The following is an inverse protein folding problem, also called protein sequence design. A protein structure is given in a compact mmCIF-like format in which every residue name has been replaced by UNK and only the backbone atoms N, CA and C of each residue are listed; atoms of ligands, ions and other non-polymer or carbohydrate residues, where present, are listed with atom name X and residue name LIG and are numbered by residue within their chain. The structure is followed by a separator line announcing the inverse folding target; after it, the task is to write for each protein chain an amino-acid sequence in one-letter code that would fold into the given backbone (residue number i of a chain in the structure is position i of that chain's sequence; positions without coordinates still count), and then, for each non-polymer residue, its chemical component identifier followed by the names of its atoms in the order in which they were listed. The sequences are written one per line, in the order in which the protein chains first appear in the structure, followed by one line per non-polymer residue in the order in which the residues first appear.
data_IF_820403748698
#
_entry.id   IF_820403748698
#
_cell.length_a   1.000
_cell.length_b   1.000
_cell.length_c   1.000
_cell.angle_alpha   90.00
_cell.angle_beta   90.00
_cell.angle_gamma   90.00
#
_symmetry.space_group_name_H-M   'P 1'
#
loop_
_entity.id
_entity.type
_entity.pdbx_description
1 polymer ?
#
# COMPACT_ATOMS: atom_id res chain seq x y z
N UNK A 1 -18.00 -11.97 20.42
CA UNK A 1 -17.17 -10.44 21.41
C UNK A 1 -16.28 -9.86 20.21
N UNK A 2 -16.05 -8.33 20.30
CA UNK A 2 -15.58 -7.49 19.58
C UNK A 2 -13.87 -8.37 19.30
N UNK A 3 -13.40 -8.77 18.66
CA UNK A 3 -12.17 -9.35 18.13
C UNK A 3 -11.09 -8.43 18.48
N UNK A 4 -10.38 -8.39 19.51
CA UNK A 4 -8.70 -7.65 19.96
C UNK A 4 -8.31 -7.40 18.56
N UNK A 5 -7.90 -8.73 17.92
CA UNK A 5 -7.19 -8.19 16.49
C UNK A 5 -8.16 -7.26 15.29
N UNK A 6 -9.11 -6.77 15.51
CA UNK A 6 -9.70 -5.89 14.56
C UNK A 6 -9.13 -4.57 15.07
N UNK A 7 -9.21 -3.92 16.24
CA UNK A 7 -8.69 -3.13 16.73
C UNK A 7 -7.07 -3.32 16.81
N UNK A 8 -6.23 -3.86 16.77
CA UNK A 8 -4.84 -4.18 16.21
C UNK A 8 -4.20 -3.85 14.92
N UNK A 9 -5.88 -4.56 13.69
CA UNK A 9 -5.70 -4.29 12.26
C UNK A 9 -5.55 -2.62 12.21
N UNK A 10 -6.68 -1.80 12.77
CA UNK A 10 -6.80 -0.72 13.22
C UNK A 10 -5.69 0.26 13.28
N UNK A 11 -5.53 -0.28 14.23
CA UNK A 11 -4.06 0.84 14.58
C UNK A 11 -2.45 0.64 13.86
N UNK A 12 -2.59 -1.13 13.59
CA UNK A 12 -1.43 -0.99 12.35
C UNK A 12 -1.61 -0.17 11.20
N UNK A 13 -2.45 -0.62 10.28
CA UNK A 13 -3.15 -0.02 8.87
C UNK A 13 -3.15 1.63 9.55
N UNK A 14 -3.40 2.14 10.36
CA UNK A 14 -3.13 3.72 10.53
C UNK A 14 -1.64 4.16 10.81
N UNK A 15 -1.05 3.18 11.65
CA UNK A 15 0.11 3.56 11.62
C UNK A 15 1.48 3.43 10.56
N UNK A 16 0.81 2.43 9.86
CA UNK A 16 1.61 2.47 8.43
C UNK A 16 1.49 3.07 7.21
N UNK A 17 -0.38 4.00 7.18
CA UNK A 17 -0.63 4.99 6.38
C UNK A 17 0.24 6.23 6.98
N UNK A 18 -0.04 6.13 8.28
CA UNK A 18 0.87 7.36 8.67
C UNK A 18 2.75 7.96 8.12
N UNK A 19 2.68 6.38 8.29
CA UNK A 19 4.59 6.02 8.18
C UNK A 19 4.81 6.06 6.61
N UNK A 20 3.93 5.71 5.68
CA UNK A 20 3.84 6.17 4.15
C UNK A 20 3.99 7.28 3.55
N UNK A 21 2.81 7.81 4.43
CA UNK A 21 2.31 9.39 3.49
C UNK A 21 3.48 10.05 3.81
N UNK A 22 4.18 9.94 5.15
CA UNK A 22 4.98 10.65 5.82
C UNK A 22 6.49 10.78 4.52
N UNK A 23 6.59 9.54 4.91
CA UNK A 23 7.93 8.39 3.96
C UNK A 23 7.70 9.18 2.35
N UNK A 24 6.57 9.38 1.42
CA UNK A 24 6.33 9.66 0.49
C UNK A 24 6.45 11.25 0.03
N UNK A 25 5.69 12.25 0.98
CA UNK A 25 5.74 12.97 1.21
C UNK A 25 6.94 13.99 1.38
N UNK A 26 7.75 13.24 2.31
CA UNK A 26 9.03 14.18 2.49
C UNK A 26 10.16 13.48 2.25
N UNK A 27 10.54 12.45 1.90
CA UNK A 27 11.41 11.70 1.49
C UNK A 27 11.90 12.41 0.13
N UNK A 28 13.52 12.20 -0.39
CA UNK A 28 14.24 12.38 -1.54
C UNK A 28 13.76 11.24 -2.56
N UNK A 29 13.64 10.37 -2.06
CA UNK A 29 12.59 8.57 -2.84
C UNK A 29 11.14 9.29 -3.36
N UNK A 30 10.75 9.85 -1.97
CA UNK A 30 9.02 9.81 -2.60
C UNK A 30 8.91 11.29 -3.79
N UNK A 31 9.95 11.74 -3.89
CA UNK A 31 9.49 13.02 -4.71
C UNK A 31 10.11 12.87 -6.25
N UNK A 32 11.53 11.61 -6.04
CA UNK A 32 12.19 10.88 -7.30
C UNK A 32 10.78 9.87 -8.05
N UNK A 33 9.78 9.12 -7.30
CA UNK A 33 8.89 8.23 -6.94
C UNK A 33 7.67 8.93 -8.34
N UNK A 34 7.24 10.14 -7.55
CA UNK A 34 6.64 10.95 -8.48
C UNK A 34 6.77 11.50 -9.73
N UNK A 35 8.20 12.02 -9.89
CA UNK A 35 8.99 12.52 -11.25
C UNK A 35 9.21 11.48 -12.20
N UNK A 36 9.20 10.21 -11.99
CA UNK A 36 8.94 9.11 -12.60
C UNK A 36 7.48 8.65 -13.40
N UNK A 37 6.98 8.85 -12.61
CA UNK A 37 5.30 8.84 -12.74
C UNK A 37 4.77 9.49 -13.79
N UNK A 38 5.74 10.48 -13.95
CA UNK A 38 5.16 11.81 -14.85
C UNK A 38 6.01 11.37 -16.43
N UNK A 39 7.17 11.26 -16.73
CA UNK A 39 8.00 11.17 -17.47
C UNK A 39 9.05 10.09 -17.24
N UNK A 40 9.27 8.73 -17.71
CA UNK A 40 10.63 7.92 -17.11
C UNK A 40 11.87 8.15 -17.65
N UNK A 41 11.63 8.64 -18.76
CA UNK A 41 12.97 9.37 -19.48
C UNK A 41 13.14 10.25 -19.44
N UNK A 42 12.53 11.67 -19.06
CA UNK A 42 13.08 12.58 -18.61
C UNK A 42 13.41 13.00 -17.31
N UNK A 43 13.17 11.94 -16.48
CA UNK A 43 13.24 11.76 -15.19
C UNK A 43 14.94 11.20 -15.20
N UNK A 44 15.43 10.29 -15.81
CA UNK A 44 16.52 9.80 -16.40
C UNK A 44 17.75 10.98 -17.09
N UNK A 45 17.10 11.97 -17.60
CA UNK A 45 17.73 12.78 -18.12
C UNK A 45 18.49 13.76 -17.10
N UNK A 46 17.26 13.76 -15.93
CA UNK A 46 17.81 14.66 -14.30
C UNK A 46 18.54 13.85 -13.35
N UNK A 47 18.96 12.63 -14.31
CA UNK A 47 20.43 12.07 -13.28
C UNK A 47 19.45 11.42 -12.06
N UNK A 48 18.28 11.43 -12.17
CA UNK A 48 17.34 9.95 -11.46
C UNK A 48 17.59 8.53 -12.08
N UNK A 49 18.20 7.86 -10.99
CA UNK A 49 18.16 6.48 -11.44
C UNK A 49 16.98 5.74 -11.05
N UNK A 50 16.08 5.68 -12.42
CA UNK A 50 14.95 5.10 -12.25
C UNK A 50 14.72 3.62 -11.81
N UNK A 51 15.91 3.10 -12.07
CA UNK A 51 16.14 2.15 -12.21
C UNK A 51 16.09 1.45 -10.61
N UNK A 52 16.54 1.85 -9.92
CA UNK A 52 16.48 2.40 -8.37
C UNK A 52 15.35 2.66 -7.73
N UNK A 53 14.57 3.64 -8.50
CA UNK A 53 13.08 3.85 -8.03
C UNK A 53 12.72 2.98 -8.25
N UNK A 54 12.26 2.25 -9.43
CA UNK A 54 11.39 1.04 -9.64
C UNK A 54 11.86 0.23 -8.70
N UNK A 55 12.76 -0.46 -8.16
CA UNK A 55 13.22 -1.87 -7.43
C UNK A 55 12.72 -1.09 -6.40
N UNK A 56 13.34 0.45 -5.70
CA UNK A 56 12.59 0.31 -4.38
C UNK A 56 10.82 0.59 -3.97
N UNK A 57 10.50 0.94 -5.37
CA UNK A 57 9.03 1.10 -5.11
C UNK A 57 7.85 -0.06 -4.86
N UNK A 58 8.99 -1.32 -5.69
CA UNK A 58 8.44 -2.79 -6.17
C UNK A 58 8.56 -3.11 -4.42
N UNK A 59 9.71 -3.22 -3.86
CA UNK A 59 10.04 -3.85 -2.63
C UNK A 59 9.19 -3.01 -1.19
N UNK A 60 9.02 -1.26 -1.65
CA UNK A 60 8.18 -0.81 -0.33
C UNK A 60 6.76 -1.85 -0.88
N UNK A 61 6.51 -1.80 -2.13
CA UNK A 61 4.84 -2.69 -1.88
C UNK A 61 4.88 -3.38 -1.60
N UNK A 62 5.64 -4.55 -2.11
CA UNK A 62 5.72 -6.35 -1.32
C UNK A 62 5.97 -5.97 0.14
N UNK A 63 7.00 -5.26 0.35
CA UNK A 63 6.83 -5.44 2.54
C UNK A 63 5.00 -4.97 2.68
N UNK A 64 4.78 -4.23 1.98
CA UNK A 64 3.39 -3.83 2.70
C UNK A 64 2.26 -4.82 2.67
N UNK A 65 2.52 -5.45 1.06
CA UNK A 65 1.67 -6.82 0.93
C UNK A 65 1.91 -7.88 1.98
N UNK A 66 2.98 -8.11 2.16
CA UNK A 66 3.75 -9.09 3.28
C UNK A 66 2.77 -8.85 4.51
N UNK A 67 3.25 -7.21 5.10
CA UNK A 67 2.24 -7.05 6.34
C UNK A 67 0.72 -6.94 5.94
N UNK A 68 0.14 -6.71 5.62
CA UNK A 68 -1.22 -6.82 4.99
C UNK A 68 -1.63 -8.33 4.79
N UNK A 69 -1.18 -9.30 3.93
CA UNK A 69 -1.14 -10.76 3.88
C UNK A 69 -1.11 -11.44 5.25
N UNK A 70 -0.24 -11.02 6.29
CA UNK A 70 0.05 -11.34 7.62
C UNK A 70 -0.82 -10.96 8.67
N UNK A 71 -1.51 -9.90 8.76
CA UNK A 71 -2.53 -9.58 9.59
C UNK A 71 -4.04 -9.77 9.38
N UNK A 72 -4.03 -10.16 7.39
CA UNK A 72 -5.86 -10.96 7.02
C UNK A 72 -5.31 -12.50 7.50
N UNK A 73 -4.03 -12.89 7.45
CA UNK A 73 -3.73 -14.44 8.27
C UNK A 73 -3.85 -14.81 9.41
N UNK A 74 -3.72 -14.01 10.60
CA UNK A 74 -3.47 -13.75 12.19
C UNK A 74 -5.41 -13.46 12.07
N UNK A 75 -6.21 -13.22 11.14
CA UNK A 75 -7.69 -12.88 11.49
C UNK A 75 -8.59 -14.12 11.18
N UNK A 76 -8.43 -14.69 9.88
CA UNK A 76 -9.05 -15.87 9.98
C UNK A 76 -8.64 -17.36 10.17
N UNK A 77 -7.85 -17.39 10.67
CA UNK A 77 -7.39 -18.80 11.47
C UNK A 77 -7.93 -19.65 10.83
N UNK A 78 -7.86 -20.50 9.79
CA UNK A 78 -8.34 -20.92 8.41
C UNK A 78 -7.90 -20.52 7.33
N UNK A 79 -6.83 -21.45 6.88
CA UNK A 79 -6.05 -21.62 5.78
C UNK A 79 -6.98 -21.72 4.40
N UNK A 80 -7.50 -20.88 3.90
CA UNK A 80 -8.69 -21.49 2.47
C UNK A 80 -8.03 -20.71 1.43
N UNK A 81 -7.22 -21.57 0.30
CA UNK A 81 -6.47 -20.84 -0.53
C UNK A 81 -7.57 -19.80 -1.20
N UNK A 82 -8.97 -20.26 -1.24
CA UNK A 82 -9.69 -18.30 -2.03
C UNK A 82 -9.53 -17.71 -1.33
N UNK A 83 -8.98 -17.53 0.20
CA UNK A 83 -9.22 -16.18 0.67
C UNK A 83 -8.33 -14.99 -0.04
N UNK A 84 -7.20 -15.39 -0.70
CA UNK A 84 -6.55 -14.48 -1.17
C UNK A 84 -7.22 -13.76 -2.58
N UNK A 85 -8.03 -14.82 -2.98
CA UNK A 85 -8.47 -13.77 -4.67
C UNK A 85 -9.30 -13.18 -4.13
N UNK A 86 -10.56 -13.56 -2.81
CA UNK A 86 -11.45 -12.14 -2.68
C UNK A 86 -10.78 -10.96 -1.81
N UNK A 87 -9.77 -11.40 -0.90
CA UNK A 87 -9.06 -10.09 -0.47
C UNK A 87 -8.45 -9.16 -1.35
N UNK A 88 -8.00 -9.89 -2.52
CA UNK A 88 -7.56 -9.14 -3.46
C UNK A 88 -8.36 -8.28 -4.61
N UNK A 89 -9.94 -9.08 -4.71
CA UNK A 89 -10.58 -8.23 -5.51
C UNK A 89 -11.17 -7.01 -4.56
N UNK A 90 -10.87 -7.43 -3.19
CA UNK A 90 -11.58 -6.27 -2.44
C UNK A 90 -10.90 -5.11 -2.31
N UNK A 91 -9.24 -5.26 -2.19
CA UNK A 91 -8.54 -4.23 -2.04
C UNK A 91 -8.23 -3.63 -3.31
N UNK A 92 -8.86 -4.32 -4.60
CA UNK A 92 -8.58 -3.88 -5.72
C UNK A 92 -9.34 -2.76 -5.75
N UNK A 93 -10.29 -2.94 -5.95
CA UNK A 93 -12.14 -2.46 -5.45
C UNK A 93 -11.49 -1.25 -4.80
N UNK A 94 -11.16 -1.19 -3.90
CA UNK A 94 -10.60 -0.27 -2.40
C UNK A 94 -9.80 0.85 -3.00
N UNK A 95 -8.58 0.53 -3.87
CA UNK A 95 -7.96 1.14 -4.44
C UNK A 95 -8.37 2.10 -5.16
N UNK A 96 -9.43 1.39 -6.41
CA UNK A 96 -9.80 2.35 -7.36
C UNK A 96 -10.56 3.14 -6.97
N UNK A 97 -11.65 2.74 -6.21
CA UNK A 97 -12.34 3.79 -5.30
C UNK A 97 -11.86 5.16 -4.79
N UNK A 98 -10.95 4.34 -4.21
CA UNK A 98 -10.26 5.16 -2.98
C UNK A 98 -9.20 6.22 -4.01
N UNK A 99 -8.88 6.20 -5.24
CA UNK A 99 -8.28 6.55 -6.46
C UNK A 99 -6.38 6.05 -6.25
N UNK A 100 -5.98 5.74 -7.62
CA UNK A 100 -4.81 4.89 -7.52
C UNK A 100 -3.39 5.82 -7.13
N UNK A 101 -3.84 7.17 -7.19
CA UNK A 101 -2.50 8.26 -6.89
C UNK A 101 -2.44 8.76 -5.50
N UNK A 102 -3.70 8.30 -4.53
CA UNK A 102 -3.67 9.07 -3.27
C UNK A 102 -4.19 7.63 -2.25
N UNK A 103 -2.84 7.60 -1.21
CA UNK A 103 -2.57 6.46 -0.11
C UNK A 103 -3.84 7.19 0.66
N UNK A 104 -4.48 8.08 1.21
CA UNK A 104 -5.58 8.29 2.27
C UNK A 104 -6.93 7.90 1.59
N UNK A 105 -7.04 8.17 -0.37
CA UNK A 105 -8.04 7.84 -0.66
C UNK A 105 -8.04 6.25 -0.33
N UNK A 106 -6.85 5.90 -0.82
CA UNK A 106 -7.30 3.85 -0.87
C UNK A 106 -7.47 3.87 0.62
N UNK A 107 -7.14 4.06 1.66
CA UNK A 107 -7.59 3.46 3.40
C UNK A 107 -9.37 4.00 3.42
N UNK A 108 -9.71 5.03 2.69
CA UNK A 108 -11.05 5.15 2.86
C UNK A 108 -11.32 4.27 2.02
N UNK A 109 -10.98 4.00 0.74
CA UNK A 109 -11.95 2.88 0.06
C UNK A 109 -12.11 1.85 0.45
N UNK A 110 -11.34 1.39 1.17
CA UNK A 110 -10.97 -0.10 2.06
C UNK A 110 -11.77 -0.02 3.17
N UNK A 111 -11.68 1.04 3.78
CA UNK A 111 -13.21 1.09 4.68
C UNK A 111 -13.86 0.68 4.78
N UNK A 112 -14.69 1.18 3.66
CA UNK A 112 -15.87 1.36 2.67
C UNK A 112 -16.37 0.34 2.18
N UNK A 113 -15.47 -0.25 2.04
CA UNK A 113 -15.46 -2.06 1.31
C UNK A 113 -16.33 -3.25 2.49
N UNK A 114 -14.99 -3.10 3.17
CA UNK A 114 -14.87 -3.79 4.22
C UNK A 114 -14.23 -4.73 4.04
#
# INVERSE_FOLDING_TARGET
TVPYSRLLIVGVTLVLMIVLTLFIGHSRMGRACRACAEDMRMANLLGIDTNRVISFTFVLGAMLAAVGGVLIGLTIGKLNPFIGFIAGIKAFTAAVLGGIGSIPGAMLGGVLLG
#
